data_IF_885256880833
#
_entry.id   IF_885256880833
#
_cell.length_a   1.000
_cell.length_b   1.000
_cell.length_c   1.000
_cell.angle_alpha   90.00
_cell.angle_beta   90.00
_cell.angle_gamma   90.00
#
_symmetry.space_group_name_H-M   'P 1'
#
loop_
_entity.id
_entity.type
_entity.pdbx_description
1 polymer ?
#
# COMPACT_ATOMS: atom_id res chain seq x y z
N UNK A 1 3.03 -11.27 -16.49
CA UNK A 1 1.78 -10.68 -15.45
C UNK A 1 2.92 -10.03 -14.29
N UNK A 2 2.01 -8.75 -13.64
CA UNK A 2 2.14 -8.01 -12.50
C UNK A 2 2.25 -8.03 -11.08
N UNK A 3 1.00 -9.07 -11.03
CA UNK A 3 0.08 -10.10 -10.13
C UNK A 3 -0.50 -11.18 -10.37
N UNK A 4 -0.32 -11.76 -8.87
CA UNK A 4 -1.19 -13.50 -9.37
C UNK A 4 -2.20 -13.51 -9.49
N UNK A 5 -3.12 -14.42 -10.08
CA UNK A 5 -4.62 -14.23 -9.84
C UNK A 5 -5.15 -16.00 -9.47
N UNK A 6 -6.13 -15.74 -9.00
CA UNK A 6 -6.65 -17.13 -8.47
C UNK A 6 -8.25 -17.34 -8.47
N UNK A 7 -9.12 -18.35 -8.64
CA UNK A 7 -10.08 -18.38 -9.26
C UNK A 7 -11.08 -17.74 -7.90
N UNK A 8 -11.96 -16.65 -7.78
CA UNK A 8 -12.55 -16.36 -7.22
C UNK A 8 -13.97 -16.86 -7.07
N UNK A 9 -15.61 -16.33 -7.04
CA UNK A 9 -16.86 -16.57 -7.17
C UNK A 9 -17.99 -15.93 -8.07
N UNK A 10 -18.81 -16.46 -8.56
CA UNK A 10 -19.92 -16.00 -9.31
C UNK A 10 -20.64 -15.07 -8.63
N UNK A 11 -20.92 -13.51 -8.95
CA UNK A 11 -21.77 -12.51 -8.41
C UNK A 11 -21.62 -11.82 -9.23
N UNK A 12 -22.59 -10.54 -8.51
CA UNK A 12 -23.26 -9.54 -9.22
C UNK A 12 -22.06 -8.03 -8.90
N UNK A 13 -21.37 -8.19 -10.36
CA UNK A 13 -20.51 -6.80 -10.51
C UNK A 13 -21.59 -5.60 -10.96
N UNK A 14 -21.45 -4.70 -10.06
CA UNK A 14 -21.62 -3.49 -10.06
C UNK A 14 -21.12 -2.47 -11.18
N UNK A 15 -21.38 -2.13 -11.95
CA UNK A 15 -20.83 -0.63 -13.00
C UNK A 15 -21.51 0.07 -13.79
N UNK A 16 -21.79 0.80 -14.17
CA UNK A 16 -22.30 1.60 -15.54
C UNK A 16 -22.45 0.82 -16.79
N UNK A 17 -23.51 0.61 -17.23
CA UNK A 17 -23.89 -0.42 -18.84
C UNK A 17 -23.05 1.05 -19.90
N UNK A 18 -22.77 0.91 -20.74
CA UNK A 18 -21.73 1.21 -21.50
C UNK A 18 -22.74 2.26 -22.56
N UNK A 19 -23.75 1.10 -22.68
CA UNK A 19 -25.15 2.19 -23.58
C UNK A 19 -25.98 2.74 -22.92
N UNK A 20 -26.70 2.39 -22.12
CA UNK A 20 -27.65 3.09 -21.02
C UNK A 20 -27.43 3.70 -20.17
N UNK A 21 -25.97 4.14 -20.05
CA UNK A 21 -25.41 4.98 -18.63
C UNK A 21 -25.89 4.68 -17.60
N UNK A 22 -26.68 3.89 -17.11
CA UNK A 22 -27.34 3.01 -15.76
C UNK A 22 -26.30 2.20 -15.21
N UNK A 23 -26.30 2.46 -13.78
CA UNK A 23 -25.45 1.20 -13.16
C UNK A 23 -26.53 0.23 -12.71
N UNK A 24 -25.63 -1.52 -13.16
CA UNK A 24 -26.69 -2.30 -12.90
C UNK A 24 -25.73 -3.98 -12.53
N UNK A 25 -26.82 -4.60 -12.11
CA UNK A 25 -25.71 -6.09 -11.67
C UNK A 25 -25.88 -6.86 -13.13
N UNK A 26 -24.33 -6.89 -13.00
CA UNK A 26 -23.75 -8.47 -14.05
C UNK A 26 -23.10 -9.10 -13.38
N UNK A 27 -23.73 -10.56 -13.77
CA UNK A 27 -23.23 -11.84 -13.00
C UNK A 27 -22.61 -12.41 -13.59
N UNK A 28 -21.16 -12.43 -13.36
CA UNK A 28 -20.44 -12.78 -13.75
C UNK A 28 -19.02 -13.26 -12.45
N UNK A 29 -18.14 -14.33 -13.52
CA UNK A 29 -16.75 -14.41 -12.48
C UNK A 29 -16.02 -13.77 -11.81
N UNK A 30 -16.17 -12.92 -10.43
CA UNK A 30 -14.94 -11.98 -9.69
C UNK A 30 -14.07 -12.89 -9.47
N UNK A 31 -13.02 -12.91 -10.14
CA UNK A 31 -11.67 -13.46 -9.57
C UNK A 31 -10.92 -12.69 -9.07
N UNK A 32 -9.66 -13.40 -8.22
CA UNK A 32 -9.03 -12.33 -7.40
C UNK A 32 -7.39 -12.34 -7.66
N UNK A 33 -7.25 -11.04 -7.74
CA UNK A 33 -5.60 -10.84 -7.77
C UNK A 33 -4.93 -10.40 -6.81
N UNK A 34 -4.11 -10.43 -6.83
CA UNK A 34 -3.33 -10.20 -5.35
C UNK A 34 -1.60 -10.19 -5.68
N UNK A 35 -0.88 -9.12 -4.89
CA UNK A 35 0.03 -8.33 -5.51
C UNK A 35 0.41 -7.67 -4.25
N UNK A 36 2.01 -7.61 -3.50
CA UNK A 36 2.38 -7.18 -2.20
C UNK A 36 3.74 -6.67 -2.79
N UNK A 37 4.54 -5.01 -2.60
CA UNK A 37 5.18 -5.27 -2.75
C UNK A 37 6.43 -4.21 -2.03
N UNK A 38 7.58 -4.01 -1.91
CA UNK A 38 8.12 -2.80 -0.70
C UNK A 38 8.78 -1.97 -1.19
N UNK A 39 9.21 -1.21 -0.45
CA UNK A 39 9.87 0.60 -0.82
C UNK A 39 10.71 0.64 0.05
N UNK A 40 11.62 0.03 0.56
CA UNK A 40 12.57 -0.03 1.49
C UNK A 40 13.75 1.32 1.78
N UNK A 41 14.08 1.13 0.66
CA UNK A 41 15.36 2.12 0.55
C UNK A 41 14.80 3.40 0.46
N UNK A 42 13.92 3.76 -0.32
CA UNK A 42 13.72 5.36 -0.40
C UNK A 42 12.58 6.10 0.74
N UNK A 43 12.36 4.88 1.90
CA UNK A 43 11.73 4.93 2.92
C UNK A 43 12.36 5.63 4.46
N UNK A 44 13.82 4.49 3.78
CA UNK A 44 14.89 5.22 4.90
C UNK A 44 15.38 6.62 4.27
N UNK A 45 15.06 7.24 3.24
CA UNK A 45 16.06 8.38 3.02
C UNK A 45 14.76 9.33 3.14
N UNK A 46 13.63 9.52 2.57
CA UNK A 46 12.13 10.01 2.62
C UNK A 46 11.38 9.49 3.09
N UNK A 47 10.52 9.43 3.73
CA UNK A 47 9.14 8.27 4.43
C UNK A 47 8.13 8.57 3.66
N UNK A 48 7.28 9.55 4.01
CA UNK A 48 6.20 9.57 3.85
C UNK A 48 6.09 9.72 1.95
N UNK A 49 6.97 10.07 1.18
CA UNK A 49 7.10 9.66 -0.44
C UNK A 49 7.52 8.17 -0.77
N UNK A 50 8.63 7.77 0.42
CA UNK A 50 8.88 6.22 -0.19
C UNK A 50 7.65 5.47 0.24
N UNK A 51 6.81 5.52 1.45
CA UNK A 51 5.40 4.49 1.57
C UNK A 51 4.48 5.21 0.69
N UNK A 52 4.09 6.23 0.32
CA UNK A 52 3.34 6.95 -0.63
C UNK A 52 3.18 6.10 -1.91
N UNK A 53 4.64 6.59 -2.57
CA UNK A 53 4.99 5.72 -4.16
C UNK A 53 4.94 4.05 -3.92
N UNK A 54 5.44 3.27 -2.90
CA UNK A 54 5.19 1.80 -2.84
C UNK A 54 3.83 2.06 -2.42
N UNK A 55 2.73 2.31 -2.10
CA UNK A 55 1.69 2.12 -2.28
C UNK A 55 1.17 2.23 -3.53
N UNK A 56 1.85 3.30 -3.75
CA UNK A 56 0.79 4.12 -5.88
C UNK A 56 1.74 3.13 -7.04
N UNK A 57 2.91 2.43 -6.54
CA UNK A 57 3.55 1.86 -7.15
C UNK A 57 2.64 0.11 -7.54
N UNK A 58 2.28 -0.59 -6.22
CA UNK A 58 1.59 -1.57 -5.84
C UNK A 58 0.19 -1.45 -6.61
N UNK A 59 -0.97 -0.76 -6.35
CA UNK A 59 -1.86 -0.17 -7.22
C UNK A 59 -2.04 -0.36 -8.57
N UNK A 60 -0.62 0.23 -9.49
CA UNK A 60 -0.68 0.11 -10.33
C UNK A 60 -0.44 -1.67 -11.38
N UNK A 61 0.25 -2.15 -10.48
CA UNK A 61 0.26 -3.62 -10.98
C UNK A 61 -0.99 -4.01 -10.52
N UNK A 62 -1.80 -4.54 -10.09
CA UNK A 62 -3.09 -4.53 -9.89
C UNK A 62 -3.70 -4.10 -11.25
N UNK A 63 -4.01 -2.81 -11.09
CA UNK A 63 -4.52 -2.31 -12.52
C UNK A 63 -4.19 -3.22 -13.66
N UNK A 64 -2.44 -3.31 -13.71
CA UNK A 64 -1.76 -3.69 -15.02
C UNK A 64 -2.28 -5.12 -15.37
N UNK A 65 -2.77 -5.74 -14.64
CA UNK A 65 -3.01 -7.40 -15.01
C UNK A 65 -3.71 -7.80 -15.83
N UNK A 66 -3.17 -8.64 -16.44
CA UNK A 66 -3.61 -8.99 -17.34
C UNK A 66 -4.54 -8.46 -18.55
N UNK A 67 -5.39 -7.77 -18.78
CA UNK A 67 -6.19 -6.59 -19.62
C UNK A 67 -6.83 -5.75 -19.05
N UNK A 68 -6.53 -5.35 -17.74
CA UNK A 68 -6.92 -4.84 -16.76
C UNK A 68 -7.49 -5.30 -15.89
N UNK A 69 -7.20 -4.94 -14.21
CA UNK A 69 -7.29 -5.32 -13.26
C UNK A 69 -8.33 -4.01 -12.44
N UNK A 70 -8.97 -4.30 -11.48
CA UNK A 70 -9.42 -3.28 -10.39
C UNK A 70 -8.84 -3.34 -9.15
N UNK A 71 -8.07 -2.73 -8.30
CA UNK A 71 -7.67 -2.17 -6.78
C UNK A 71 -9.36 -2.65 -5.82
N UNK A 72 -8.91 -3.47 -4.82
CA UNK A 72 -10.10 -3.41 -3.96
C UNK A 72 -9.91 -3.01 -2.37
N UNK A 73 -8.72 -3.57 -2.15
CA UNK A 73 -8.16 -3.91 -0.57
C UNK A 73 -6.73 -3.66 -0.28
N UNK A 74 -6.08 -2.82 0.11
CA UNK A 74 -4.93 -2.61 0.48
C UNK A 74 -4.48 -3.46 1.75
N UNK A 75 -2.84 -3.93 2.18
CA UNK A 75 -2.48 -3.94 3.48
C UNK A 75 -1.15 -3.58 3.54
N UNK A 76 -0.73 -3.21 5.01
CA UNK A 76 0.29 -1.98 5.13
C UNK A 76 0.96 -2.82 5.92
N UNK A 77 2.55 -2.58 5.67
CA UNK A 77 3.50 -3.57 6.72
C UNK A 77 4.74 -2.40 7.33
N UNK A 78 5.36 -2.41 8.19
CA UNK A 78 6.44 -1.69 8.52
C UNK A 78 6.79 -2.59 9.15
N UNK A 79 8.53 -2.37 9.77
CA UNK A 79 9.64 -2.56 10.31
C UNK A 79 10.81 -1.78 10.67
N UNK A 80 11.23 -1.52 11.83
CA UNK A 80 11.77 -0.25 12.03
C UNK A 80 12.89 -1.20 13.39
N UNK A 81 13.58 0.07 13.78
CA UNK A 81 14.65 0.01 14.89
C UNK A 81 13.82 0.73 15.77
N UNK A 82 14.17 0.42 17.64
CA UNK A 82 13.54 1.27 18.71
C UNK A 82 12.98 2.84 18.50
N UNK A 83 11.84 2.94 19.04
CA UNK A 83 11.10 4.33 18.50
C UNK A 83 12.32 5.44 18.88
N UNK A 84 12.68 5.28 20.59
CA UNK A 84 13.02 5.80 21.69
C UNK A 84 12.04 7.37 21.24
N UNK A 85 11.13 6.91 22.03
CA UNK A 85 10.12 8.58 21.33
C UNK A 85 10.65 9.20 22.86
N UNK A 86 10.80 10.64 22.13
CA UNK A 86 11.28 11.46 23.87
C UNK A 86 10.45 11.51 25.25
N UNK A 87 10.92 11.00 26.06
CA UNK A 87 10.71 11.44 27.52
C UNK A 87 9.08 10.03 27.94
N UNK A 88 9.61 8.95 27.13
CA UNK A 88 8.80 7.82 26.80
C UNK A 88 9.51 6.44 26.24
N UNK A 89 11.16 6.65 26.64
CA UNK A 89 12.50 5.84 26.25
C UNK A 89 11.75 4.42 27.00
N UNK A 90 12.04 3.48 26.37
CA UNK A 90 11.75 1.51 27.35
C UNK A 90 12.79 1.08 27.62
N UNK A 91 12.95 0.50 28.51
CA UNK A 91 14.28 0.05 29.50
C UNK A 91 15.17 -0.98 28.33
N UNK A 92 14.52 -1.37 27.22
CA UNK A 92 14.70 -2.28 26.16
C UNK A 92 15.67 -1.67 24.97
N UNK A 93 15.14 -0.39 25.11
CA UNK A 93 16.06 0.85 24.10
C UNK A 93 16.95 0.83 24.25
N UNK A 94 18.29 0.94 23.15
CA UNK A 94 19.66 1.27 23.28
C UNK A 94 19.93 2.01 22.00
N UNK A 95 20.65 3.43 21.92
CA UNK A 95 21.32 3.90 20.94
C UNK A 95 22.40 3.52 20.63
N UNK A 96 22.01 2.40 19.16
CA UNK A 96 23.58 2.26 18.55
C UNK A 96 23.68 3.42 17.38
N UNK A 97 23.17 4.73 17.20
CA UNK A 97 23.58 5.26 16.11
C UNK A 97 22.97 5.12 15.21
N UNK A 98 23.13 6.22 13.93
CA UNK A 98 22.90 5.57 12.69
C UNK A 98 23.54 6.52 11.62
N UNK A 99 23.65 5.83 10.33
CA UNK A 99 24.15 6.99 9.23
C UNK A 99 23.23 8.21 9.03
N UNK A 100 24.16 9.12 8.70
CA UNK A 100 23.69 10.68 8.79
C UNK A 100 22.89 11.07 7.75
N UNK A 101 22.78 9.79 6.96
CA UNK A 101 21.96 10.09 5.41
C UNK A 101 20.81 9.34 5.39
N UNK A 102 20.19 8.94 6.69
CA UNK A 102 18.79 8.28 6.81
C UNK A 102 18.13 9.21 7.78
N UNK A 103 16.92 8.88 7.82
CA UNK A 103 15.90 9.16 8.78
C UNK A 103 16.18 8.13 10.21
N UNK A 104 15.32 8.29 11.60
CA UNK A 104 15.52 7.35 12.64
C UNK A 104 14.25 6.65 12.25
N UNK A 105 14.14 5.53 13.45
CA UNK A 105 12.42 4.97 13.40
C UNK A 105 11.57 5.46 13.53
N UNK A 106 11.51 6.85 14.78
CA UNK A 106 10.36 7.36 14.56
C UNK A 106 10.24 8.37 13.84
N UNK A 107 11.19 8.84 13.16
CA UNK A 107 10.71 9.60 12.10
C UNK A 107 9.87 9.02 10.61
N UNK A 108 10.65 7.15 10.55
CA UNK A 108 9.50 6.50 9.72
C UNK A 108 8.44 6.95 9.88
N UNK A 109 8.03 5.82 11.18
CA UNK A 109 6.64 5.63 11.83
C UNK A 109 5.57 7.26 12.31
N UNK A 110 6.39 8.06 12.08
CA UNK A 110 5.61 9.48 12.29
C UNK A 110 5.49 9.83 10.88
N UNK A 111 5.63 10.06 9.72
CA UNK A 111 5.80 10.16 8.14
C UNK A 111 5.65 9.01 7.57
N UNK A 112 6.05 8.02 7.37
CA UNK A 112 5.47 6.91 6.39
C UNK A 112 4.65 6.38 6.87
N UNK A 113 3.80 5.98 7.62
CA UNK A 113 2.12 5.79 7.80
C UNK A 113 1.49 6.42 7.26
N UNK A 114 1.86 8.03 7.07
CA UNK A 114 0.82 8.79 6.85
C UNK A 114 0.93 8.77 4.87
N UNK A 115 1.99 8.78 4.59
CA UNK A 115 2.45 9.00 3.14
C UNK A 115 1.56 7.55 2.72
N UNK A 116 1.74 6.74 3.16
CA UNK A 116 1.00 5.36 2.41
C UNK A 116 -0.71 5.41 2.66
N UNK A 117 -0.84 5.67 3.89
CA UNK A 117 -2.28 6.28 3.85
C UNK A 117 -2.58 7.30 3.20
N UNK A 118 -1.92 8.45 3.08
CA UNK A 118 -2.66 9.53 2.40
C UNK A 118 -2.96 8.98 0.57
N UNK A 119 -1.74 7.78 0.40
CA UNK A 119 -2.21 7.46 -0.89
C UNK A 119 -2.96 6.68 -1.67
N UNK A 120 -3.89 5.50 -0.36
CA UNK A 120 -4.63 4.88 -0.69
C UNK A 120 -6.28 5.76 -0.03
N UNK A 121 -5.94 6.55 0.68
CA UNK A 121 -7.65 7.46 1.31
C UNK A 121 -7.66 8.63 -0.06
N UNK A 122 -6.54 8.95 -0.54
CA UNK A 122 -6.73 9.89 -1.95
C UNK A 122 -7.36 8.81 -3.34
N UNK A 123 -6.69 7.58 -3.51
CA UNK A 123 -7.18 7.07 -4.57
C UNK A 123 -8.74 6.05 -4.15
N UNK A 124 -9.01 5.74 -3.03
CA UNK A 124 -9.89 5.18 -2.60
C UNK A 124 -10.14 3.68 -2.80
#
# INVERSE_FOLDING_TARGET
>A
DNAAVMTGSKVGRFFPDPKSRQYTYHHEDAHILMKVETHNHPTAISPWPGASTGSGGEIRDEGATGIGGKPKAGLVGFTTSNLRIPGFEQPWETDFGKPGRIVNALDIMLEGPLGGAAFNNEFG
#
